data_IF_837695899323
#
_entry.id   IF_837695899323
#
_cell.length_a   1.000
_cell.length_b   1.000
_cell.length_c   1.000
_cell.angle_alpha   90.00
_cell.angle_beta   90.00
_cell.angle_gamma   90.00
#
_symmetry.space_group_name_H-M   'P 1'
#
loop_
_entity.id
_entity.type
_entity.pdbx_description
1 polymer ?
#
# COMPACT_ATOMS: atom_id res chain seq x y z
N UNK A 1 -24.50 -0.08 -0.70
CA UNK A 1 -23.24 -0.52 -0.48
C UNK A 1 -22.12 0.05 -1.89
N UNK A 2 -20.98 0.82 -1.88
CA UNK A 2 -20.27 1.40 -2.45
C UNK A 2 -18.95 0.26 -2.58
N UNK A 3 -18.81 -0.42 -3.27
CA UNK A 3 -17.78 -0.99 -3.40
C UNK A 3 -16.43 -0.20 -4.16
N UNK A 4 -15.54 -0.81 -2.77
CA UNK A 4 -13.93 -0.04 -3.04
C UNK A 4 -13.50 -0.41 -4.26
N UNK A 5 -12.81 0.73 -4.94
CA UNK A 5 -11.92 0.87 -6.48
C UNK A 5 -11.29 -0.50 -6.39
N UNK A 6 -10.40 -1.37 -5.66
CA UNK A 6 -9.84 -1.73 -5.25
C UNK A 6 -8.94 -2.05 -3.92
N UNK A 7 -7.89 -2.42 -3.75
CA UNK A 7 -6.61 -2.59 -2.90
C UNK A 7 -5.54 -2.22 -3.40
N UNK A 8 -4.93 -1.26 -3.07
CA UNK A 8 -3.30 -0.48 -3.12
C UNK A 8 -2.68 -1.24 -1.73
N UNK A 9 -1.61 -1.77 -2.48
CA UNK A 9 -0.15 -2.09 -1.26
C UNK A 9 0.54 -1.03 -1.70
N UNK A 10 1.34 -0.35 -0.68
CA UNK A 10 2.75 0.55 -0.69
C UNK A 10 3.58 -0.02 0.13
N UNK A 11 4.72 0.14 -0.28
CA UNK A 11 5.83 -0.58 0.65
C UNK A 11 7.42 0.65 0.30
N UNK A 12 7.27 1.16 1.06
CA UNK A 12 7.78 2.35 1.70
C UNK A 12 8.40 2.58 2.38
N UNK A 13 9.72 3.18 2.73
CA UNK A 13 10.51 3.49 4.71
C UNK A 13 10.20 4.98 5.08
N UNK A 14 9.50 5.47 4.13
CA UNK A 14 9.23 6.58 4.02
C UNK A 14 7.44 6.75 4.76
N UNK A 15 7.19 7.43 6.14
CA UNK A 15 6.07 7.14 6.55
C UNK A 15 6.22 8.39 6.12
N UNK A 16 5.81 9.55 5.85
CA UNK A 16 5.51 10.83 5.44
C UNK A 16 4.74 10.86 4.00
N UNK A 17 5.56 10.00 3.06
CA UNK A 17 4.73 9.53 1.73
C UNK A 17 3.92 8.72 1.91
N UNK A 18 4.17 7.53 2.66
CA UNK A 18 2.90 6.43 3.06
C UNK A 18 1.69 7.42 3.32
N UNK A 19 1.84 7.96 4.27
CA UNK A 19 0.68 8.95 4.53
C UNK A 19 0.19 9.75 4.20
N UNK A 20 0.70 10.62 3.16
CA UNK A 20 0.09 11.51 1.90
C UNK A 20 -0.53 10.28 0.95
N UNK A 21 -0.20 9.17 0.27
CA UNK A 21 -0.27 8.69 -0.23
C UNK A 21 -1.19 7.87 0.24
N UNK A 22 -1.74 7.44 1.08
CA UNK A 22 -2.83 6.85 2.01
C UNK A 22 -3.97 7.31 2.20
N UNK A 23 -4.14 8.50 2.31
CA UNK A 23 -4.77 9.73 2.39
C UNK A 23 -5.24 10.03 1.74
N UNK A 24 -4.45 10.37 -0.05
CA UNK A 24 -5.22 10.42 -1.37
C UNK A 24 -5.77 9.51 -2.21
N UNK A 25 -5.36 7.94 -1.49
CA UNK A 25 -6.46 6.74 -2.32
C UNK A 25 -7.01 6.47 -1.79
N UNK A 26 -6.95 6.19 -0.10
CA UNK A 26 -8.40 6.69 0.46
C UNK A 26 -9.70 7.38 0.14
N UNK A 27 -9.26 8.55 -0.13
CA UNK A 27 -10.30 9.46 -0.38
C UNK A 27 -10.47 9.80 -1.83
N UNK A 28 -10.27 8.47 -2.88
CA UNK A 28 -10.43 8.39 -3.97
C UNK A 28 -11.24 7.04 -4.11
N UNK A 29 -11.51 6.38 -2.95
CA UNK A 29 -12.30 4.99 -2.70
C UNK A 29 -11.69 3.75 -2.63
N UNK A 30 -10.34 4.00 -2.64
CA UNK A 30 -9.31 2.86 -2.55
C UNK A 30 -9.14 2.36 -1.53
N UNK A 31 -8.91 0.73 -0.85
CA UNK A 31 -8.46 0.41 0.38
C UNK A 31 -6.96 0.57 0.30
N UNK A 32 -6.03 1.23 1.42
CA UNK A 32 -4.95 0.88 0.88
C UNK A 32 -4.00 0.35 2.06
N UNK A 33 -3.39 -0.47 1.98
CA UNK A 33 -2.50 -1.06 2.82
C UNK A 33 -1.02 -0.59 2.92
N UNK A 34 -0.08 -0.58 4.00
CA UNK A 34 1.02 -0.10 4.20
C UNK A 34 2.32 -1.24 4.58
N UNK A 35 3.37 -1.49 4.27
CA UNK A 35 4.21 -2.17 4.96
C UNK A 35 5.44 -1.03 4.89
N UNK A 36 6.44 -1.26 5.78
CA UNK A 36 7.57 -0.17 5.98
C UNK A 36 8.64 -0.87 5.58
N UNK A 37 9.02 -2.33 5.02
CA UNK A 37 9.77 -2.66 4.44
C UNK A 37 9.51 -4.06 3.65
N UNK A 38 10.58 -4.33 2.95
CA UNK A 38 10.25 -5.58 1.72
C UNK A 38 9.93 -6.83 2.19
N UNK A 39 10.47 -6.92 3.65
CA UNK A 39 10.39 -8.21 4.62
C UNK A 39 8.82 -8.53 4.91
N UNK A 40 8.80 -7.17 5.53
CA UNK A 40 7.20 -7.26 5.93
C UNK A 40 6.23 -7.37 4.77
N UNK A 41 6.46 -6.68 4.05
CA UNK A 41 5.86 -6.50 2.60
C UNK A 41 5.37 -7.82 2.14
N UNK A 42 6.40 -8.69 1.18
CA UNK A 42 6.82 -9.91 1.39
C UNK A 42 5.80 -11.15 2.09
N UNK A 43 5.41 -10.96 3.35
CA UNK A 43 4.92 -11.89 3.97
C UNK A 43 3.60 -11.52 3.98
N UNK A 44 3.36 -10.41 3.77
CA UNK A 44 2.06 -9.86 3.82
C UNK A 44 1.58 -10.02 2.23
N UNK A 45 2.28 -10.07 0.80
CA UNK A 45 1.62 -10.48 -0.14
C UNK A 45 1.65 -12.42 -0.23
N UNK A 46 1.56 -12.88 0.77
CA UNK A 46 1.52 -14.26 1.37
C UNK A 46 -0.47 -14.45 1.13
N UNK A 47 -0.90 -13.47 2.03
CA UNK A 47 -2.31 -13.97 2.30
C UNK A 47 -2.89 -12.31 1.56
N UNK A 48 -2.45 -11.34 1.23
CA UNK A 48 -2.93 -10.41 0.55
C UNK A 48 -3.13 -9.98 -1.09
N UNK A 49 -3.89 -10.13 -1.72
CA UNK A 49 -4.02 -9.77 -3.14
C UNK A 49 -4.18 -8.43 -4.02
N UNK A 50 -3.56 -7.68 -3.58
CA UNK A 50 -3.99 -6.02 -3.80
C UNK A 50 -4.33 -6.44 -5.28
N UNK A 51 -4.72 -5.17 -5.43
CA UNK A 51 -4.46 -4.94 -7.65
C UNK A 51 -3.44 -4.40 -7.57
N UNK A 52 -2.50 -3.55 -7.28
CA UNK A 52 -1.44 -2.65 -7.57
C UNK A 52 -0.65 -2.39 -6.25
N UNK A 53 0.69 -2.76 -6.48
CA UNK A 53 1.69 -2.40 -5.73
C UNK A 53 2.38 -0.92 -6.26
N UNK A 54 2.78 -0.67 -5.23
CA UNK A 54 3.68 0.94 -5.32
C UNK A 54 4.74 0.70 -4.45
N UNK A 55 5.96 0.41 -5.08
CA UNK A 55 7.47 -0.10 -4.31
C UNK A 55 8.30 1.15 -4.45
N UNK A 56 8.92 1.72 -3.44
CA UNK A 56 10.37 2.16 -3.26
C UNK A 56 11.67 1.11 -3.95
N UNK A 57 12.45 1.53 -4.87
CA UNK A 57 13.44 0.99 -5.33
C UNK A 57 14.44 0.71 -4.14
N UNK A 58 14.56 2.03 -3.74
CA UNK A 58 16.03 2.05 -2.49
C UNK A 58 15.33 1.41 -1.03
N UNK A 59 14.91 0.92 -1.24
CA UNK A 59 14.78 0.02 0.06
C UNK A 59 15.65 -0.71 0.51
N UNK A 60 16.20 -0.39 1.91
CA UNK A 60 17.53 -1.39 2.26
C UNK A 60 17.14 -2.88 2.99
#
# INVERSE_FOLDING_TARGET
>A
MTQSKGTIFIMDDDLALQTVLEYALRNVGYNVVLARDGQEGLKMLETLTPNLVISDIMMP
#
